data_IF_583623526495
#
_entry.id   IF_583623526495
#
_cell.length_a   1.000
_cell.length_b   1.000
_cell.length_c   1.000
_cell.angle_alpha   90.00
_cell.angle_beta   90.00
_cell.angle_gamma   90.00
#
_symmetry.space_group_name_H-M   'P 1'
#
loop_
_entity.id
_entity.type
_entity.pdbx_description
1 polymer ?
#
# COMPACT_ATOMS: atom_id res chain seq x y z
N UNK A 1 -18.92 0.63 -8.43
CA UNK A 1 -18.17 0.57 -10.06
C UNK A 1 -18.47 -1.20 -9.98
N UNK A 2 -19.15 -2.02 -10.06
CA UNK A 2 -19.34 -3.48 -9.72
C UNK A 2 -19.74 -4.02 -10.99
N UNK A 3 -18.04 -4.16 -12.18
CA UNK A 3 -18.02 -4.28 -13.66
C UNK A 3 -16.92 -4.07 -14.12
N UNK A 4 -16.07 -3.20 -13.56
CA UNK A 4 -14.58 -2.43 -14.20
C UNK A 4 -13.57 -3.69 -13.97
N UNK A 5 -12.78 -4.09 -14.97
CA UNK A 5 -11.56 -5.10 -14.33
C UNK A 5 -10.80 -4.10 -13.88
N UNK A 6 -10.08 -5.17 -12.50
CA UNK A 6 -9.51 -4.41 -11.81
C UNK A 6 -8.08 -3.61 -12.28
N UNK A 7 -7.90 -4.34 -13.39
CA UNK A 7 -6.56 -4.08 -14.82
C UNK A 7 -6.78 -2.70 -15.02
N UNK A 8 -8.10 -2.06 -15.43
CA UNK A 8 -8.78 -0.58 -15.69
C UNK A 8 -8.85 0.22 -14.47
N UNK A 9 -9.06 0.34 -13.18
CA UNK A 9 -8.62 1.03 -11.98
C UNK A 9 -7.37 1.07 -12.06
N UNK A 10 -6.56 0.16 -11.72
CA UNK A 10 -5.04 0.38 -11.73
C UNK A 10 -4.40 1.39 -12.72
N UNK A 11 -4.84 0.40 -14.35
CA UNK A 11 -4.13 1.35 -15.45
C UNK A 11 -4.76 2.79 -15.12
N UNK A 12 -5.72 3.80 -14.81
CA UNK A 12 -6.55 5.09 -14.76
C UNK A 12 -5.73 5.50 -13.68
N UNK A 13 -5.48 5.10 -12.71
CA UNK A 13 -5.01 5.07 -11.26
C UNK A 13 -3.73 5.77 -11.77
N UNK A 14 -2.66 5.27 -12.42
CA UNK A 14 -1.31 5.02 -12.32
C UNK A 14 -1.35 6.35 -13.46
N UNK A 15 -2.36 6.25 -14.79
CA UNK A 15 -2.02 7.38 -16.04
C UNK A 15 -2.50 8.79 -15.11
N UNK A 16 -3.68 8.98 -14.48
CA UNK A 16 -3.70 10.41 -13.50
C UNK A 16 -2.30 10.21 -12.78
N UNK A 17 -1.73 9.54 -11.42
CA UNK A 17 -1.28 9.80 -11.14
C UNK A 17 0.74 10.13 -11.27
N UNK A 18 1.00 9.71 -12.73
CA UNK A 18 1.50 10.23 -13.97
C UNK A 18 1.59 11.33 -14.19
N UNK A 19 0.97 11.78 -14.74
CA UNK A 19 0.05 12.93 -15.20
C UNK A 19 0.78 14.03 -14.18
N UNK A 20 -0.12 13.66 -12.84
CA UNK A 20 0.06 14.76 -11.88
C UNK A 20 1.83 15.07 -11.23
N UNK A 21 1.92 13.75 -11.17
CA UNK A 21 3.75 13.47 -11.15
C UNK A 21 4.05 14.58 -11.74
N UNK A 22 4.34 14.24 -12.84
CA UNK A 22 4.81 14.88 -14.41
C UNK A 22 4.90 16.39 -14.71
N UNK A 23 3.63 17.11 -14.29
CA UNK A 23 3.04 18.38 -14.08
C UNK A 23 4.41 19.23 -13.17
N UNK A 24 3.87 18.09 -11.81
CA UNK A 24 4.76 18.90 -10.55
C UNK A 24 5.90 19.03 -10.71
N UNK A 25 6.71 17.82 -11.37
CA UNK A 25 8.19 17.79 -11.33
C UNK A 25 8.39 19.18 -12.43
N UNK A 26 8.00 19.58 -13.14
CA UNK A 26 8.74 21.11 -14.19
C UNK A 26 8.29 22.70 -13.26
N UNK A 27 7.53 22.16 -12.19
CA UNK A 27 7.77 23.45 -11.19
C UNK A 27 8.65 23.33 -10.20
N UNK A 28 9.54 22.25 -10.07
CA UNK A 28 10.57 22.00 -8.96
C UNK A 28 12.06 21.71 -9.38
N UNK A 29 13.07 21.79 -8.81
CA UNK A 29 14.39 21.65 -9.60
C UNK A 29 14.39 19.77 -9.60
N UNK A 30 14.63 19.46 -10.61
CA UNK A 30 14.85 18.11 -11.30
C UNK A 30 15.83 17.69 -10.85
N UNK A 31 16.42 16.53 -10.31
CA UNK A 31 17.68 15.87 -9.65
C UNK A 31 17.83 15.58 -10.98
N UNK A 32 19.14 15.69 -11.90
CA UNK A 32 19.38 14.43 -13.15
C UNK A 32 19.21 13.28 -12.51
N UNK A 33 18.67 12.14 -13.25
CA UNK A 33 17.89 10.97 -13.02
C UNK A 33 19.89 10.27 -13.69
N UNK A 34 20.63 9.57 -13.30
CA UNK A 34 21.41 8.94 -13.84
C UNK A 34 21.34 7.15 -14.06
N UNK A 35 21.79 6.89 -15.39
CA UNK A 35 21.94 5.79 -15.52
C UNK A 35 21.47 4.50 -14.92
N UNK A 36 22.29 4.68 -13.88
CA UNK A 36 22.45 3.97 -12.31
C UNK A 36 21.65 3.79 -11.96
N UNK A 37 20.39 5.02 -11.76
CA UNK A 37 18.76 5.07 -11.08
C UNK A 37 18.38 3.69 -11.86
N UNK A 38 18.05 3.89 -12.93
CA UNK A 38 17.11 2.92 -14.00
C UNK A 38 16.64 1.92 -13.34
N UNK A 39 17.72 0.64 -13.16
CA UNK A 39 16.85 -0.51 -12.40
C UNK A 39 16.36 -1.10 -11.04
N UNK A 40 16.50 0.63 -10.44
CA UNK A 40 16.00 1.04 -9.01
C UNK A 40 14.27 1.45 -9.23
N UNK A 41 14.46 2.36 -10.19
CA UNK A 41 13.29 3.12 -10.79
C UNK A 41 12.09 1.81 -11.42
N UNK A 42 12.78 1.39 -11.82
CA UNK A 42 12.30 0.20 -12.50
C UNK A 42 11.64 -1.22 -11.79
N UNK A 43 12.43 -1.92 -11.02
CA UNK A 43 11.96 -2.35 -9.60
C UNK A 43 10.95 -1.82 -8.47
N UNK A 44 10.96 -0.27 -8.24
CA UNK A 44 10.04 0.53 -7.21
C UNK A 44 8.43 0.54 -8.12
N UNK A 45 8.86 0.89 -9.28
CA UNK A 45 7.72 0.61 -10.50
C UNK A 45 6.81 -0.43 -10.87
N UNK A 46 7.43 -1.67 -10.72
CA UNK A 46 7.24 -2.74 -10.90
C UNK A 46 6.41 -3.62 -9.93
N UNK A 47 6.50 -3.23 -8.75
CA UNK A 47 6.49 -3.68 -7.03
C UNK A 47 5.25 -3.09 -6.77
N UNK A 48 5.17 -1.41 -6.92
CA UNK A 48 4.11 -0.72 -7.10
C UNK A 48 3.15 -1.33 -8.01
N UNK A 49 3.04 -1.39 -8.96
CA UNK A 49 1.94 -1.69 -9.96
C UNK A 49 1.27 -3.23 -9.23
N UNK A 50 2.39 -4.37 -8.97
CA UNK A 50 1.88 -5.96 -8.52
C UNK A 50 0.98 -5.25 -7.50
N UNK A 51 1.50 -4.58 -6.44
CA UNK A 51 1.16 -4.59 -4.84
C UNK A 51 -0.36 -3.57 -5.28
N UNK A 52 -0.64 -2.81 -6.24
CA UNK A 52 -2.01 -1.91 -6.55
C UNK A 52 -2.73 -3.46 -7.37
N UNK A 53 -2.34 -4.00 -8.22
CA UNK A 53 -3.22 -5.13 -8.67
C UNK A 53 -3.79 -6.37 -7.76
N UNK A 54 -3.01 -6.51 -6.57
CA UNK A 54 -3.24 -7.51 -5.21
C UNK A 54 -3.83 -6.64 -4.51
N UNK A 55 -3.77 -5.43 -4.60
CA UNK A 55 -4.63 -4.56 -3.30
C UNK A 55 -6.13 -4.49 -3.84
N UNK A 56 -6.23 -3.75 -5.08
CA UNK A 56 -7.41 -3.78 -5.71
C UNK A 56 -8.17 -5.34 -5.74
N UNK A 57 -7.68 -6.46 -6.41
CA UNK A 57 -8.27 -7.70 -6.10
C UNK A 57 -8.46 -8.16 -4.34
N UNK A 58 -8.23 -7.85 -3.53
CA UNK A 58 -8.31 -8.24 -2.24
C UNK A 58 -9.62 -7.56 -1.80
N UNK A 59 -9.50 -5.98 -2.23
CA UNK A 59 -10.92 -5.13 -1.71
C UNK A 59 -12.15 -5.47 -2.84
N UNK A 60 -11.57 -6.06 -3.89
CA UNK A 60 -13.22 -6.51 -4.64
C UNK A 60 -13.33 -8.25 -4.36
N UNK A 61 -12.83 -8.85 -3.37
CA UNK A 61 -13.04 -10.71 -3.00
C UNK A 61 -13.03 -10.17 -1.83
N UNK A 62 -12.47 -9.84 -1.07
CA UNK A 62 -12.42 -9.91 0.35
C UNK A 62 -13.43 -9.07 1.21
N UNK A 63 -13.55 -9.42 2.46
CA UNK A 63 -14.52 -8.25 3.53
C UNK A 63 -13.28 -7.03 3.49
N UNK A 64 -14.01 -5.56 3.25
CA UNK A 64 -13.44 -4.74 3.30
C UNK A 64 -12.80 -4.45 4.80
N UNK A 65 -13.40 -4.57 5.55
CA UNK A 65 -12.75 -4.39 7.05
C UNK A 65 -11.36 -5.42 7.65
N UNK A 66 -11.78 -6.41 6.87
CA UNK A 66 -10.33 -6.89 6.95
C UNK A 66 -9.17 -6.70 6.12
N UNK A 67 -9.48 -6.36 4.78
CA UNK A 67 -8.13 -6.27 4.10
C UNK A 67 -8.09 -4.77 4.39
N UNK A 68 -8.76 -4.18 5.09
CA UNK A 68 -8.62 -2.68 5.54
C UNK A 68 -7.29 -2.86 6.63
N UNK A 69 -7.64 -3.77 7.83
CA UNK A 69 -7.27 -3.67 8.62
C UNK A 69 -5.62 -4.54 8.55
N UNK A 70 -5.67 -5.56 7.34
CA UNK A 70 -4.56 -6.01 6.82
C UNK A 70 -3.41 -5.01 6.42
N UNK A 71 -4.17 -3.77 5.49
CA UNK A 71 -3.19 -2.68 5.08
C UNK A 71 -2.39 -1.55 6.07
N UNK A 72 -3.16 -1.40 7.09
CA UNK A 72 -1.94 -1.07 8.24
C UNK A 72 -1.21 -1.84 8.52
N UNK A 73 -0.85 -3.19 8.46
CA UNK A 73 -0.04 -3.87 8.75
C UNK A 73 1.75 -3.47 8.14
N UNK A 74 1.46 -2.58 6.62
CA UNK A 74 2.68 -1.77 6.21
C UNK A 74 3.40 -0.95 7.31
N UNK A 75 2.54 -0.62 8.05
CA UNK A 75 3.08 0.59 9.14
C UNK A 75 3.85 -0.37 9.87
N UNK A 76 3.85 -1.06 10.32
CA UNK A 76 4.61 -2.40 11.22
C UNK A 76 5.87 -2.77 10.19
N UNK A 77 5.37 -3.36 9.12
CA UNK A 77 6.57 -3.72 8.08
C UNK A 77 7.92 -2.04 7.97
N UNK A 78 7.33 -1.53 7.45
CA UNK A 78 7.81 -0.06 7.39
C UNK A 78 8.92 0.29 9.01
N UNK A 79 8.32 0.68 9.81
CA UNK A 79 8.77 0.36 10.94
C UNK A 79 10.14 -0.48 11.37
N UNK A 80 9.71 -1.73 11.35
CA UNK A 80 10.71 -2.87 11.49
C UNK A 80 11.78 -2.92 10.30
N UNK A 81 11.79 -2.59 8.96
CA UNK A 81 12.64 -1.71 8.37
C UNK A 81 13.63 -0.81 8.50
N UNK A 82 12.74 0.39 8.73
CA UNK A 82 13.42 1.41 9.62
C UNK A 82 14.85 1.25 10.42
N UNK A 83 14.04 -0.02 11.45
CA UNK A 83 15.37 -0.26 12.19
C UNK A 83 16.27 -0.90 11.79
N UNK A 84 15.88 -2.26 10.89
CA UNK A 84 16.71 -3.33 10.27
C UNK A 84 17.57 -2.59 9.49
N UNK A 85 17.63 -1.64 8.31
CA UNK A 85 18.26 -1.45 7.62
C UNK A 85 18.60 0.30 7.66
N UNK A 86 18.58 0.89 8.51
CA UNK A 86 18.83 2.93 8.74
C UNK A 86 18.82 2.62 10.34
N UNK A 87 18.76 1.68 10.51
CA UNK A 87 19.32 1.86 12.02
C UNK A 87 18.28 2.61 13.42
N UNK A 88 17.32 3.21 12.70
CA UNK A 88 16.33 4.79 13.63
C UNK A 88 15.86 4.08 14.47
N UNK A 89 15.87 4.80 15.91
CA UNK A 89 15.72 4.48 16.99
C UNK A 89 14.20 5.00 17.04
N UNK A 90 13.50 4.25 17.04
CA UNK A 90 12.09 4.51 17.32
C UNK A 90 11.64 4.70 18.57
N UNK A 91 11.01 6.23 18.56
CA UNK A 91 10.23 6.70 19.90
C UNK A 91 9.29 5.60 20.96
N UNK A 92 9.27 5.73 21.99
CA UNK A 92 8.20 5.31 22.55
C UNK A 92 6.62 5.86 22.11
N UNK A 93 6.39 6.32 21.17
CA UNK A 93 5.04 6.99 21.31
C UNK A 93 5.22 5.78 19.45
N UNK A 94 6.07 5.92 18.84
CA UNK A 94 6.26 4.99 17.71
C UNK A 94 5.85 3.49 18.15
N UNK A 95 6.12 3.34 18.83
CA UNK A 95 6.21 1.69 19.31
C UNK A 95 4.63 1.73 20.05
N UNK A 96 3.92 2.45 20.49
CA UNK A 96 2.97 2.32 20.76
C UNK A 96 1.46 2.53 19.85
N UNK A 97 2.22 3.45 19.14
CA UNK A 97 1.42 3.47 17.91
C UNK A 97 1.30 1.75 17.03
N UNK A 98 2.23 1.22 17.16
CA UNK A 98 2.38 0.23 16.21
C UNK A 98 1.51 -1.07 17.38
N UNK A 99 1.86 -0.87 18.91
CA UNK A 99 1.07 -1.81 19.42
C UNK A 99 -0.14 -1.47 19.20
N UNK A 100 -0.83 -0.49 18.49
CA UNK A 100 -2.47 0.17 18.55
C UNK A 100 -2.58 -0.14 17.36
N UNK A 101 -1.76 -0.33 16.25
CA UNK A 101 -2.38 -1.17 14.68
C UNK A 101 -2.22 -2.30 14.99
N UNK A 102 -1.69 -3.44 15.72
CA UNK A 102 -1.79 -4.56 15.80
C UNK A 102 -2.72 -5.01 16.62
N UNK A 103 -3.27 -4.68 17.53
CA UNK A 103 -4.54 -4.98 18.32
C UNK A 103 -5.26 -4.36 18.11
N UNK A 104 -5.76 -3.21 17.29
CA UNK A 104 -6.90 -3.30 16.07
C UNK A 104 -7.19 -3.85 14.80
N UNK A 105 -6.16 -4.32 14.34
CA UNK A 105 -5.92 -5.44 12.97
C UNK A 105 -6.84 -6.80 13.91
N UNK A 106 -5.90 -7.16 14.46
CA UNK A 106 -6.37 -8.31 15.08
C UNK A 106 -7.78 -8.15 16.01
N UNK A 107 -8.25 -7.24 16.93
CA UNK A 107 -9.94 -7.08 17.25
C UNK A 107 -10.67 -7.14 15.58
N UNK A 108 -10.15 -6.85 14.58
CA UNK A 108 -11.24 -6.69 13.32
C UNK A 108 -11.06 -8.02 12.74
N UNK A 109 -10.18 -8.36 12.57
CA UNK A 109 -9.96 -10.23 12.37
C UNK A 109 -11.01 -10.96 13.50
N UNK A 110 -10.88 -10.50 14.32
CA UNK A 110 -12.19 -11.05 15.44
C UNK A 110 -13.25 -10.96 15.58
N UNK A 111 -13.65 -9.58 14.92
CA UNK A 111 -15.08 -9.40 15.30
C UNK A 111 -15.46 -9.04 13.15
N UNK A 112 -14.78 -9.47 12.74
CA UNK A 112 -15.42 -9.41 11.22
C UNK A 112 -15.97 -10.51 11.38
N UNK A 113 -17.56 -10.52 10.52
CA UNK A 113 -18.66 -11.54 9.97
C UNK A 113 -18.26 -12.55 9.37
N UNK A 114 -18.43 -13.50 9.79
CA UNK A 114 -18.25 -14.66 9.00
C UNK A 114 -19.52 -14.92 8.39
N UNK A 115 -19.38 -14.42 7.53
CA UNK A 115 -20.43 -14.24 6.34
C UNK A 115 -20.05 -15.82 5.34
N UNK A 116 -21.20 -16.53 6.09
CA UNK A 116 -21.29 -18.23 5.60
C UNK A 116 -22.90 -17.25 5.10
N UNK A 117 -23.07 -16.67 4.13
CA UNK A 117 -23.32 -16.84 3.25
C UNK A 117 -23.23 -17.68 1.82
N UNK A 118 -23.38 -19.01 1.85
CA UNK A 118 -23.73 -20.17 0.88
C UNK A 118 -24.81 -19.00 0.12
N UNK A 119 -24.25 -18.40 -1.09
CA UNK A 119 -24.83 -17.94 -2.02
C UNK A 119 -25.48 -19.26 -2.90
N UNK A 120 -26.29 -20.00 -2.61
CA UNK A 120 -27.22 -20.90 -3.61
C UNK A 120 -27.20 -19.93 -4.67
#
# INVERSE_FOLDING_TARGET
MAGESGIRVVFYFNLIATLISGAWMFTDTLHALTFSDLPLLIAIGASATFAQLFMTRAYRTGQTLVVGSLAYSTVVFSALFGLIFWNESLSVSAWLGIALVIASGMLSLRLAPINTEVRK
#
